data_IF_542449474168
#
_entry.id   IF_542449474168
#
_cell.length_a   1.000
_cell.length_b   1.000
_cell.length_c   1.000
_cell.angle_alpha   90.00
_cell.angle_beta   90.00
_cell.angle_gamma   90.00
#
_symmetry.space_group_name_H-M   'P 1'
#
loop_
_entity.id
_entity.type
_entity.pdbx_description
1 polymer ?
#
# COMPACT_ATOMS: atom_id res chain seq x y z
N UNK A 1 -4.73 34.44 32.53
CA UNK A 1 -4.03 34.31 31.67
C UNK A 1 -3.19 32.55 32.39
N UNK A 2 -3.73 31.96 31.35
CA UNK A 2 -2.26 30.55 31.62
C UNK A 2 -2.12 29.98 30.20
N UNK A 3 -1.09 29.81 29.44
CA UNK A 3 -0.73 28.96 28.09
C UNK A 3 -1.32 27.37 28.32
N UNK A 4 -2.47 27.29 27.42
CA UNK A 4 -2.49 25.81 27.17
C UNK A 4 -1.53 25.04 25.94
N UNK A 5 -1.20 24.11 26.99
CA UNK A 5 -0.09 23.13 26.34
C UNK A 5 -0.60 22.28 25.19
N UNK A 6 -0.20 22.30 23.80
CA UNK A 6 -0.30 21.16 22.73
C UNK A 6 -0.07 19.64 23.08
N UNK A 7 -0.78 19.23 23.26
CA UNK A 7 -1.05 17.74 23.27
C UNK A 7 -0.06 16.87 21.77
N UNK A 8 1.04 16.77 21.90
CA UNK A 8 1.72 15.98 20.62
C UNK A 8 0.77 14.55 21.03
N UNK A 9 0.03 14.19 19.94
CA UNK A 9 -0.05 12.69 19.44
C UNK A 9 1.26 12.44 19.04
N UNK A 10 1.49 10.93 19.74
CA UNK A 10 2.40 9.82 19.51
C UNK A 10 2.44 8.82 18.56
N UNK A 11 3.05 8.85 17.65
CA UNK A 11 2.82 7.90 16.89
C UNK A 11 2.96 6.74 17.08
N UNK A 12 1.95 5.75 17.09
CA UNK A 12 2.19 4.43 17.66
C UNK A 12 2.33 3.83 16.14
N UNK A 13 3.48 3.35 16.47
CA UNK A 13 4.10 1.93 15.12
C UNK A 13 3.77 0.83 15.63
N UNK A 14 2.26 0.20 14.67
CA UNK A 14 1.50 -0.75 14.95
C UNK A 14 2.40 -2.07 14.20
N UNK A 15 3.37 -2.71 15.45
CA UNK A 15 3.68 -4.05 14.69
C UNK A 15 2.60 -4.86 13.60
N UNK A 16 3.56 -5.19 12.63
CA UNK A 16 3.14 -5.76 11.66
C UNK A 16 2.92 -7.19 12.10
N UNK A 17 2.18 -7.79 13.05
CA UNK A 17 1.96 -8.69 13.44
C UNK A 17 1.03 -10.08 12.33
N UNK A 18 1.25 -11.20 12.08
CA UNK A 18 0.77 -11.55 11.39
C UNK A 18 -0.33 -12.00 12.02
N UNK A 19 -1.91 -11.94 11.32
CA UNK A 19 -3.06 -12.10 12.09
C UNK A 19 -3.09 -13.52 11.45
N UNK A 20 -2.93 -14.11 12.97
CA UNK A 20 -3.47 -15.70 12.63
C UNK A 20 -4.96 -15.45 12.93
N UNK A 21 -5.55 -15.31 11.50
CA UNK A 21 -6.92 -15.65 11.02
C UNK A 21 -6.70 -17.01 10.63
N UNK A 22 -6.52 -18.00 12.06
CA UNK A 22 -7.15 -19.19 11.83
C UNK A 22 -8.54 -18.78 12.72
N UNK A 23 -9.44 -18.16 11.96
CA UNK A 23 -11.20 -17.94 12.05
C UNK A 23 -11.80 -19.65 11.82
N UNK A 24 -10.94 -20.67 12.36
CA UNK A 24 -11.82 -21.91 12.29
C UNK A 24 -13.65 -21.30 12.20
N UNK A 25 -14.13 -21.98 11.06
CA UNK A 25 -15.77 -21.83 11.35
C UNK A 25 -16.50 -22.41 12.22
N UNK A 26 -16.39 -21.10 12.97
CA UNK A 26 -16.99 -20.62 14.16
C UNK A 26 -18.84 -20.74 13.53
N UNK A 27 -19.74 -21.80 13.35
CA UNK A 27 -20.97 -21.15 13.45
C UNK A 27 -21.91 -20.72 14.74
N UNK A 28 -21.76 -19.83 14.69
CA UNK A 28 -22.18 -18.83 16.00
C UNK A 28 -23.20 -18.46 15.28
N UNK A 29 -24.35 -18.35 16.46
CA UNK A 29 -25.94 -18.50 16.04
C UNK A 29 -26.10 -17.53 15.29
N UNK A 30 -26.92 -17.76 14.16
CA UNK A 30 -27.96 -17.39 13.10
C UNK A 30 -28.58 -16.15 14.01
N UNK A 31 -28.04 -14.64 13.65
CA UNK A 31 -28.64 -13.55 14.71
C UNK A 31 -29.40 -13.01 13.68
N UNK A 32 -30.26 -12.68 13.24
CA UNK A 32 -32.06 -11.82 13.31
C UNK A 32 -30.96 -11.34 11.64
N UNK A 33 -31.73 -12.07 10.49
CA UNK A 33 -31.86 -11.28 9.44
C UNK A 33 -33.07 -10.15 9.66
N UNK A 34 -32.50 -9.19 9.95
CA UNK A 34 -33.27 -7.55 9.69
C UNK A 34 -33.83 -7.57 8.25
N UNK A 35 -34.41 -7.88 7.62
CA UNK A 35 -35.34 -7.22 6.38
C UNK A 35 -35.25 -5.95 6.62
N UNK A 36 -34.17 -5.38 6.66
CA UNK A 36 -34.25 -3.98 6.42
C UNK A 36 -35.09 -3.73 4.97
N UNK A 37 -35.75 -3.55 4.85
CA UNK A 37 -36.63 -3.03 3.86
C UNK A 37 -36.29 -1.79 3.32
N UNK A 38 -35.50 -1.42 2.94
CA UNK A 38 -34.97 -0.26 2.52
C UNK A 38 -33.56 -0.46 1.49
N UNK A 39 -33.32 -1.20 0.49
CA UNK A 39 -32.46 -1.18 -0.57
C UNK A 39 -32.79 -0.28 -1.21
N UNK A 40 -31.81 1.37 -0.90
CA UNK A 40 -31.74 2.00 -1.73
C UNK A 40 -30.97 1.84 -2.71
N UNK A 41 -31.33 1.30 -3.76
CA UNK A 41 -30.84 0.39 -4.99
C UNK A 41 -30.27 2.00 -6.16
N UNK A 42 -28.89 2.28 -6.19
CA UNK A 42 -28.48 2.98 -6.89
C UNK A 42 -28.98 2.93 -7.96
N UNK A 43 -29.71 4.73 -8.41
CA UNK A 43 -30.40 5.22 -9.77
C UNK A 43 -30.04 4.65 -11.37
N UNK A 44 -30.67 4.22 -11.59
CA UNK A 44 -29.85 3.55 -13.10
C UNK A 44 -29.24 4.65 -13.67
N UNK A 45 -29.59 5.72 -13.49
CA UNK A 45 -28.88 7.13 -13.90
C UNK A 45 -27.62 7.34 -13.41
N UNK A 46 -27.25 6.19 -12.31
CA UNK A 46 -26.19 6.63 -11.76
C UNK A 46 -25.48 8.20 -11.30
N UNK A 47 -24.65 8.68 -11.07
CA UNK A 47 -24.13 9.76 -10.47
C UNK A 47 -25.21 10.56 -10.85
N UNK A 48 -26.16 11.06 -12.28
CA UNK A 48 -26.40 12.10 -12.87
C UNK A 48 -27.39 11.91 -12.05
N UNK A 49 -28.03 11.27 -11.39
CA UNK A 49 -29.14 11.55 -10.43
C UNK A 49 -29.01 12.10 -9.17
N UNK A 50 -27.86 12.38 -8.96
CA UNK A 50 -27.51 13.22 -7.87
C UNK A 50 -28.05 14.54 -7.92
N UNK A 51 -28.68 15.58 -7.37
CA UNK A 51 -29.36 16.95 -7.52
C UNK A 51 -27.91 17.68 -6.61
N UNK A 52 -28.31 19.62 -6.90
CA UNK A 52 -26.96 19.95 -6.47
C UNK A 52 -26.49 20.30 -4.90
N UNK A 53 -27.84 19.57 -4.06
CA UNK A 53 -27.28 19.67 -2.84
C UNK A 53 -26.70 18.64 -2.24
N UNK A 54 -26.91 16.97 -2.90
CA UNK A 54 -26.10 15.83 -2.31
C UNK A 54 -25.10 16.06 -3.43
N UNK A 55 -24.44 16.69 -4.74
CA UNK A 55 -23.50 17.15 -5.46
C UNK A 55 -22.32 17.72 -4.58
N UNK A 56 -22.77 19.08 -4.23
CA UNK A 56 -22.23 19.77 -3.42
C UNK A 56 -21.53 18.95 -1.92
N UNK A 57 -22.42 18.49 -1.37
CA UNK A 57 -21.99 17.54 -0.21
C UNK A 57 -20.86 16.00 -0.90
N UNK A 58 -20.82 15.84 -2.09
CA UNK A 58 -20.05 15.54 -1.75
C UNK A 58 -18.75 15.66 -2.55
N UNK A 59 -18.86 16.37 -3.39
CA UNK A 59 -17.51 17.32 -3.80
C UNK A 59 -16.59 18.03 -2.92
N UNK A 60 -17.35 18.83 -1.90
CA UNK A 60 -16.86 19.06 -0.82
C UNK A 60 -16.33 18.27 0.40
N UNK A 61 -16.52 16.73 0.28
CA UNK A 61 -15.55 16.17 1.00
C UNK A 61 -14.59 15.70 0.36
N UNK A 62 -14.66 15.28 -0.88
CA UNK A 62 -13.66 15.12 -1.77
C UNK A 62 -12.33 16.37 -2.03
N UNK A 63 -12.82 17.73 -2.29
CA UNK A 63 -12.41 18.85 -2.63
C UNK A 63 -10.78 18.45 -1.92
N UNK A 64 -10.25 19.25 -0.43
CA UNK A 64 -9.67 19.12 0.43
C UNK A 64 -8.60 18.48 0.06
N UNK A 65 -9.17 16.80 0.10
CA UNK A 65 -7.74 16.12 0.19
C UNK A 65 -7.29 15.79 -1.42
N UNK A 66 -8.38 15.91 -2.62
CA UNK A 66 -7.55 15.81 -3.71
C UNK A 66 -7.50 16.74 -4.94
N UNK A 67 -7.93 18.00 -4.55
CA UNK A 67 -7.36 19.55 -4.95
C UNK A 67 -6.23 19.93 -4.16
N UNK A 68 -6.41 19.62 -2.56
CA UNK A 68 -5.86 20.39 -1.42
C UNK A 68 -6.50 21.57 -1.29
N UNK A 69 -7.85 22.08 -1.65
CA UNK A 69 -8.54 23.25 -1.23
C UNK A 69 -9.57 23.11 -1.47
N UNK A 70 -10.96 24.39 -0.59
CA UNK A 70 -12.46 23.85 -0.82
C UNK A 70 -12.70 24.28 -2.08
N UNK A 71 -14.00 23.89 -2.87
CA UNK A 71 -15.10 24.64 -3.47
C UNK A 71 -14.76 26.01 -3.57
N UNK A 72 -14.38 26.31 -5.07
CA UNK A 72 -14.75 27.85 -5.42
C UNK A 72 -16.09 27.80 -5.64
N UNK A 73 -16.29 29.26 -6.13
CA UNK A 73 -17.45 30.24 -5.92
C UNK A 73 -18.05 29.51 -7.69
N UNK A 74 -17.26 29.14 -8.44
CA UNK A 74 -17.85 29.04 -10.17
C UNK A 74 -18.13 27.52 -10.07
N UNK A 75 -17.09 26.50 -8.97
CA UNK A 75 -17.42 25.18 -8.82
C UNK A 75 -19.34 24.59 -8.32
N UNK A 76 -19.34 25.73 -6.93
CA UNK A 76 -20.79 25.49 -6.50
C UNK A 76 -21.71 26.28 -7.12
N UNK A 77 -21.40 27.79 -8.32
CA UNK A 77 -22.37 27.60 -9.16
C UNK A 77 -22.78 26.20 -10.42
N UNK A 78 -21.96 25.86 -11.36
CA UNK A 78 -21.68 24.76 -11.64
C UNK A 78 -22.60 23.61 -11.11
N UNK A 79 -22.24 23.07 -9.74
CA UNK A 79 -22.74 22.10 -9.22
C UNK A 79 -24.72 22.14 -9.03
N UNK A 80 -24.72 24.08 -8.60
CA UNK A 80 -26.15 24.16 -8.28
C UNK A 80 -27.34 24.17 -9.61
N UNK A 81 -26.61 24.37 -10.77
CA UNK A 81 -26.79 24.52 -11.94
C UNK A 81 -27.06 22.89 -12.62
N UNK A 82 -26.08 22.04 -12.14
CA UNK A 82 -25.82 20.97 -13.40
C UNK A 82 -25.94 19.57 -12.69
N UNK A 83 -26.21 19.32 -11.08
CA UNK A 83 -25.95 18.86 -10.14
C UNK A 83 -24.69 17.77 -10.47
N UNK A 84 -25.34 16.35 -10.49
CA UNK A 84 -23.86 15.33 -10.85
C UNK A 84 -23.68 15.53 -12.05
N UNK A 85 -24.39 15.61 -13.25
CA UNK A 85 -23.55 15.96 -14.30
C UNK A 85 -21.70 16.44 -14.16
N UNK A 86 -21.74 17.76 -13.19
CA UNK A 86 -20.45 18.42 -12.80
C UNK A 86 -19.51 17.86 -12.38
N UNK A 87 -19.78 16.38 -11.77
CA UNK A 87 -18.69 15.90 -10.63
C UNK A 87 -17.36 15.11 -11.90
N UNK A 88 -17.65 14.60 -12.89
CA UNK A 88 -16.84 14.39 -13.54
C UNK A 88 -16.37 15.46 -14.42
N UNK A 89 -16.45 16.60 -14.90
CA UNK A 89 -15.58 17.73 -15.80
C UNK A 89 -14.89 18.45 -14.35
N UNK A 90 -15.35 18.60 -13.29
CA UNK A 90 -15.13 19.30 -12.16
C UNK A 90 -13.68 18.61 -11.43
N UNK A 91 -13.64 16.61 -11.66
CA UNK A 91 -12.76 16.46 -11.11
C UNK A 91 -11.78 16.11 -12.09
N UNK A 92 -11.73 16.33 -13.44
CA UNK A 92 -10.81 16.55 -14.73
C UNK A 92 -10.01 17.34 -14.40
N UNK A 93 -10.74 18.82 -13.97
CA UNK A 93 -9.87 20.22 -13.87
C UNK A 93 -9.27 20.05 -12.69
N UNK A 94 -9.42 19.32 -11.71
CA UNK A 94 -8.43 19.70 -10.34
C UNK A 94 -7.36 18.33 -10.49
N UNK A 95 -7.46 17.21 -11.47
CA UNK A 95 -6.40 16.66 -11.79
C UNK A 95 -5.36 17.24 -12.70
N UNK A 96 -5.70 18.41 -13.31
CA UNK A 96 -4.73 19.06 -13.96
C UNK A 96 -3.80 20.65 -12.28
N UNK A 97 -4.28 20.39 -11.16
CA UNK A 97 -4.10 21.85 -10.23
C UNK A 97 -2.72 21.21 -9.52
N UNK A 98 -2.13 22.05 -9.35
CA UNK A 98 -0.74 21.62 -8.43
C UNK A 98 -0.66 20.55 -7.23
N UNK A 99 -2.39 21.55 -6.66
CA UNK A 99 -2.99 20.71 -5.06
C UNK A 99 -2.84 19.26 -5.58
N UNK A 100 -3.43 18.72 -6.56
CA UNK A 100 -3.66 17.13 -6.85
C UNK A 100 -2.05 16.48 -6.64
N UNK A 101 -0.76 16.81 -7.04
CA UNK A 101 0.38 16.86 -6.92
C UNK A 101 0.39 16.69 -5.77
N UNK A 102 0.40 17.53 -4.94
CA UNK A 102 1.19 17.75 -3.65
C UNK A 102 0.02 16.85 -2.73
N UNK A 103 -1.83 16.23 -3.01
CA UNK A 103 -2.02 15.29 -2.53
C UNK A 103 -1.88 14.21 -2.70
N UNK A 104 -1.20 13.88 -4.02
CA UNK A 104 -0.80 12.58 -4.31
C UNK A 104 0.49 12.15 -3.60
N UNK A 105 1.49 13.05 -3.30
CA UNK A 105 2.41 12.88 -2.80
C UNK A 105 2.20 13.10 -1.09
N UNK A 106 1.45 13.30 -0.66
CA UNK A 106 0.99 13.39 1.02
C UNK A 106 0.39 12.04 0.97
N UNK A 107 -0.45 11.35 0.15
CA UNK A 107 -1.12 10.41 0.09
C UNK A 107 -0.15 9.54 0.39
N UNK A 108 0.86 9.02 -0.56
CA UNK A 108 2.15 8.36 -0.44
C UNK A 108 3.43 8.13 0.79
N UNK A 109 3.25 9.44 1.27
CA UNK A 109 4.34 9.89 1.89
C UNK A 109 3.88 9.28 3.57
N UNK A 110 1.89 9.42 3.38
CA UNK A 110 1.80 8.64 4.78
C UNK A 110 1.65 7.08 4.52
N UNK A 111 1.25 6.58 3.18
CA UNK A 111 1.27 5.31 3.46
C UNK A 111 2.95 4.84 3.73
N UNK A 112 3.71 5.73 3.02
CA UNK A 112 5.12 5.19 3.10
C UNK A 112 5.63 5.04 4.32
N UNK A 113 5.08 5.93 5.05
CA UNK A 113 5.44 6.58 6.54
C UNK A 113 6.99 7.16 6.57
N UNK A 114 7.37 7.80 5.26
CA UNK A 114 8.26 8.14 4.27
C UNK A 114 8.45 9.60 4.23
N UNK A 115 8.55 10.18 4.91
CA UNK A 115 8.86 11.94 5.10
C UNK A 115 9.84 13.03 6.00
N UNK A 116 10.06 14.52 5.68
CA UNK A 116 11.16 14.64 6.40
C UNK A 116 12.77 14.04 6.54
N UNK A 117 13.64 14.77 7.16
CA UNK A 117 15.31 13.71 6.73
C UNK A 117 15.80 13.79 8.34
N UNK A 118 16.75 12.53 8.37
CA UNK A 118 17.41 12.80 8.81
C UNK A 118 19.39 13.68 8.66
N UNK A 119 20.49 12.85 9.64
CA UNK A 119 21.48 13.95 8.81
C UNK A 119 21.87 12.98 8.02
N UNK A 120 21.31 12.12 7.65
CA UNK A 120 22.07 10.78 6.71
C UNK A 120 21.28 10.59 5.53
N UNK A 121 19.54 10.83 6.18
CA UNK A 121 18.72 10.22 4.74
C UNK A 121 17.73 11.44 4.60
N UNK A 122 17.33 11.19 2.95
CA UNK A 122 16.15 12.47 2.89
C UNK A 122 15.16 11.56 2.89
N UNK A 123 14.26 11.57 3.72
CA UNK A 123 12.93 10.60 3.52
C UNK A 123 11.94 10.98 2.51
N UNK A 124 11.95 12.64 2.13
CA UNK A 124 10.89 12.87 1.50
C UNK A 124 11.41 12.04 -0.41
N UNK A 125 12.31 11.84 -0.35
CA UNK A 125 12.78 11.16 -1.99
C UNK A 125 11.48 10.15 -2.46
N UNK A 126 10.77 9.30 -1.92
CA UNK A 126 9.56 8.69 -2.06
C UNK A 126 8.57 9.96 -2.46
N UNK A 127 8.23 10.91 -1.72
CA UNK A 127 7.07 11.85 -1.72
C UNK A 127 7.54 12.36 -3.26
N UNK A 128 8.95 13.04 -3.98
CA UNK A 128 9.42 13.64 -4.59
C UNK A 128 9.17 12.97 -6.14
N UNK A 129 9.52 11.36 -5.54
CA UNK A 129 9.39 10.95 -7.18
C UNK A 129 7.80 10.63 -7.48
N UNK A 130 6.86 10.16 -6.42
CA UNK A 130 5.35 10.00 -6.74
C UNK A 130 5.04 11.89 -7.51
N UNK A 131 5.30 12.41 -6.71
CA UNK A 131 5.14 14.30 -7.20
C UNK A 131 5.85 14.52 -8.47
N UNK A 132 6.64 13.95 -9.50
CA UNK A 132 7.47 14.34 -10.24
C UNK A 132 6.41 13.49 -11.26
N UNK A 133 6.19 11.67 -11.33
CA UNK A 133 5.25 11.24 -12.17
C UNK A 133 3.63 11.74 -12.22
N UNK A 134 3.08 11.92 -10.87
CA UNK A 134 1.90 12.96 -11.26
C UNK A 134 1.96 13.98 -11.53
N UNK A 135 2.97 14.76 -12.03
CA UNK A 135 3.08 16.03 -12.28
C UNK A 135 3.36 15.91 -13.95
N UNK A 136 3.89 14.89 -14.28
CA UNK A 136 4.08 14.55 -15.62
C UNK A 136 3.33 13.72 -16.37
N UNK A 137 1.79 13.49 -15.39
CA UNK A 137 1.08 12.76 -16.41
C UNK A 137 1.73 11.36 -16.70
N UNK A 138 2.25 10.65 -16.10
CA UNK A 138 3.17 9.60 -16.34
C UNK A 138 2.32 8.19 -15.55
N UNK A 139 2.20 6.98 -16.41
CA UNK A 139 1.67 6.01 -16.18
C UNK A 139 1.84 5.86 -14.01
N UNK A 140 1.05 5.51 -14.01
CA UNK A 140 1.07 5.65 -11.90
C UNK A 140 1.90 4.02 -11.88
N UNK A 141 2.68 2.92 -12.13
CA UNK A 141 3.39 2.29 -12.01
C UNK A 141 4.69 2.71 -11.94
N UNK A 142 4.86 3.33 -12.83
CA UNK A 142 5.62 4.18 -12.79
C UNK A 142 6.48 5.00 -11.24
N UNK A 143 5.90 5.03 -10.55
CA UNK A 143 6.13 5.23 -8.68
C UNK A 143 6.67 3.74 -8.41
N UNK A 144 7.02 2.54 -8.96
CA UNK A 144 7.64 1.52 -9.07
C UNK A 144 8.69 1.50 -9.89
N UNK A 145 8.85 1.15 -11.24
CA UNK A 145 9.29 1.47 -12.26
C UNK A 145 10.22 2.15 -12.47
N UNK A 146 10.54 3.84 -11.91
CA UNK A 146 11.17 4.72 -11.95
C UNK A 146 13.13 4.01 -12.15
N UNK A 147 13.47 4.60 -12.71
CA UNK A 147 15.25 4.26 -12.78
C UNK A 147 15.75 5.45 -12.34
N UNK A 148 15.62 6.37 -11.81
CA UNK A 148 15.49 7.11 -11.23
C UNK A 148 15.40 7.75 -10.40
N UNK A 149 15.56 8.61 -9.36
CA UNK A 149 15.47 9.66 -7.95
C UNK A 149 15.04 11.09 -8.50
N UNK A 150 14.56 11.63 -7.25
CA UNK A 150 14.77 12.96 -7.81
C UNK A 150 14.71 13.64 -6.13
N UNK A 151 15.71 15.08 -6.44
CA UNK A 151 16.30 15.97 -5.66
C UNK A 151 15.68 16.82 -5.33
N UNK A 152 15.93 17.61 -4.49
CA UNK A 152 15.20 18.99 -3.85
C UNK A 152 14.65 20.10 -4.96
N UNK A 153 15.30 20.08 -6.10
CA UNK A 153 15.22 21.20 -7.29
C UNK A 153 14.31 20.09 -8.32
N UNK A 154 13.25 18.90 -7.84
CA UNK A 154 12.72 17.89 -8.99
C UNK A 154 13.51 17.81 -9.92
N UNK A 155 15.18 17.81 -9.96
CA UNK A 155 16.10 16.98 -10.86
C UNK A 155 16.60 15.56 -10.69
N UNK A 156 16.86 15.02 -11.69
CA UNK A 156 16.89 13.40 -12.10
C UNK A 156 18.08 13.15 -10.82
N UNK A 157 18.26 12.30 -9.91
CA UNK A 157 18.82 11.94 -9.43
C UNK A 157 19.50 10.63 -9.26
N UNK A 158 20.64 9.91 -9.12
CA UNK A 158 20.90 8.46 -8.85
C UNK A 158 20.04 8.08 -7.79
N UNK A 159 19.65 6.59 -6.87
CA UNK A 159 18.88 6.95 -6.17
C UNK A 159 19.89 6.55 -4.84
N UNK A 160 19.57 6.90 -3.73
CA UNK A 160 20.54 7.06 -2.36
C UNK A 160 21.21 5.39 -2.03
N UNK A 161 20.57 4.44 -2.71
CA UNK A 161 20.86 2.97 -1.97
C UNK A 161 22.13 2.54 -2.30
N UNK A 162 22.68 3.13 -3.47
CA UNK A 162 23.67 2.21 -4.25
C UNK A 162 23.75 1.04 -4.79
N UNK A 163 22.31 0.40 -4.82
CA UNK A 163 21.90 -0.43 -5.34
C UNK A 163 22.52 -0.46 -7.04
N UNK A 164 22.77 -1.58 -7.93
CA UNK A 164 23.05 -1.72 -9.62
C UNK A 164 22.10 -1.24 -10.42
N UNK A 165 20.68 -1.01 -9.37
CA UNK A 165 19.48 -1.25 -10.20
C UNK A 165 18.21 0.03 -9.34
N UNK A 166 17.31 0.10 -10.07
CA UNK A 166 16.23 1.22 -9.36
C UNK A 166 15.11 0.36 -9.47
N UNK A 167 14.17 0.52 -8.68
CA UNK A 167 12.80 0.41 -8.40
C UNK A 167 11.72 1.56 -7.33
N UNK A 168 11.95 2.76 -8.26
CA UNK A 168 11.14 4.20 -8.21
C UNK A 168 11.35 4.00 -5.97
N UNK A 169 10.54 4.30 -5.48
CA UNK A 169 10.19 4.29 -4.37
C UNK A 169 11.09 3.62 -3.43
N UNK A 170 10.20 2.25 -4.42
CA UNK A 170 11.26 0.97 -3.44
C UNK A 170 12.61 0.66 -3.11
N UNK A 171 13.42 1.45 -4.08
CA UNK A 171 14.57 1.29 -3.55
C UNK A 171 15.38 2.97 -3.43
N UNK A 172 14.99 3.55 -2.50
CA UNK A 172 15.50 5.04 -1.86
C UNK A 172 15.86 4.56 -0.07
N UNK A 173 16.69 4.91 0.38
CA UNK A 173 16.81 4.48 1.62
C UNK A 173 15.58 5.35 2.53
N UNK A 174 14.90 6.29 2.22
CA UNK A 174 13.86 6.39 2.60
C UNK A 174 13.12 5.16 2.96
N UNK A 175 12.46 4.38 2.27
CA UNK A 175 11.96 3.31 2.05
C UNK A 175 12.54 2.35 3.02
N UNK A 176 13.46 1.88 2.52
CA UNK A 176 14.53 1.09 3.21
C UNK A 176 15.20 0.88 4.62
N UNK A 177 15.21 2.26 5.35
CA UNK A 177 15.61 2.11 6.24
C UNK A 177 14.25 2.82 7.60
N UNK A 178 13.42 3.31 6.66
CA UNK A 178 11.72 3.43 7.93
C UNK A 178 11.18 1.99 7.50
N UNK A 179 11.59 1.12 7.05
CA UNK A 179 10.75 -0.21 7.22
C UNK A 179 11.85 -1.39 7.31
N UNK A 180 13.05 -1.05 7.87
CA UNK A 180 14.09 -2.29 8.40
C UNK A 180 13.35 -2.92 9.63
N UNK A 181 13.44 -3.54 9.49
CA UNK A 181 13.07 -5.09 10.28
C UNK A 181 13.53 -6.49 9.98
N UNK A 182 13.59 -7.45 10.95
CA UNK A 182 14.08 -8.14 11.30
C UNK A 182 13.37 -9.17 10.06
N UNK A 183 14.49 -9.96 9.36
CA UNK A 183 14.17 -10.95 8.44
C UNK A 183 13.94 -10.00 7.05
N UNK A 184 13.67 -8.94 7.17
CA UNK A 184 13.05 -7.88 5.77
C UNK A 184 11.56 -7.98 6.25
N UNK A 185 10.54 -8.52 7.54
CA UNK A 185 9.04 -8.37 7.68
C UNK A 185 8.74 -7.32 7.29
N UNK A 186 9.27 -6.55 7.88
CA UNK A 186 8.64 -4.75 7.63
C UNK A 186 8.52 -4.46 6.07
N UNK A 187 10.05 -4.15 5.22
CA UNK A 187 9.99 -4.05 4.42
C UNK A 187 8.96 -5.14 2.90
N UNK A 188 9.15 -5.97 2.78
CA UNK A 188 8.06 -6.77 2.19
C UNK A 188 6.72 -6.39 2.66
N UNK A 189 6.61 -6.92 3.91
CA UNK A 189 4.75 -5.98 4.04
C UNK A 189 4.54 -4.76 3.83
N UNK A 190 5.13 -3.89 3.85
CA UNK A 190 5.29 -2.52 3.67
C UNK A 190 4.48 -3.00 1.84
N UNK A 191 5.45 -3.34 0.94
CA UNK A 191 5.70 -3.26 -0.70
C UNK A 191 4.32 -3.79 -0.23
N UNK A 192 3.55 -5.11 0.00
CA UNK A 192 2.30 -5.76 -0.56
C UNK A 192 1.01 -5.03 0.44
N UNK A 193 1.38 -4.45 1.13
CA UNK A 193 0.10 -3.87 1.62
C UNK A 193 0.12 -2.34 0.80
N UNK A 194 1.29 -1.75 0.91
CA UNK A 194 0.96 -0.42 0.00
C UNK A 194 0.72 -0.48 -1.30
N UNK A 195 1.20 -1.75 -2.46
CA UNK A 195 1.04 -1.69 -3.72
C UNK A 195 0.40 -2.76 -4.03
N UNK A 196 -0.08 -3.81 -3.37
CA UNK A 196 -0.76 -4.64 -3.96
C UNK A 196 -2.29 -5.07 -2.89
N UNK A 197 -3.03 -4.10 -1.69
CA UNK A 197 -3.51 -4.50 -0.76
C UNK A 197 -3.68 -5.61 -0.36
N UNK A 198 -2.42 -6.23 -0.28
CA UNK A 198 -2.87 -8.10 0.06
C UNK A 198 -1.96 -7.83 1.48
N UNK A 199 -2.21 -8.60 2.61
CA UNK A 199 -2.04 -8.67 3.67
C UNK A 199 -1.53 -10.53 3.65
N UNK A 200 -0.35 -10.62 4.80
CA UNK A 200 -0.16 -11.97 4.59
C UNK A 200 -1.38 -12.84 5.46
N UNK A 201 -1.32 -14.12 5.37
CA UNK A 201 -1.02 -15.24 4.22
C UNK A 201 -1.90 -14.29 3.24
N UNK A 202 -1.10 -14.72 1.97
CA UNK A 202 -1.81 -13.78 0.55
C UNK A 202 -2.41 -15.18 0.19
N UNK A 203 -3.53 -14.84 -1.00
CA UNK A 203 -4.29 -15.93 -1.46
C UNK A 203 -3.39 -16.64 -2.28
N UNK A 204 -3.40 -17.88 -2.16
CA UNK A 204 -2.53 -18.91 -2.83
C UNK A 204 -2.63 -19.10 -4.18
N UNK A 205 -4.11 -18.82 -5.04
CA UNK A 205 -3.91 -18.46 -6.30
C UNK A 205 -3.09 -17.63 -7.20
N UNK A 206 -2.37 -16.26 -5.95
CA UNK A 206 -1.73 -15.13 -6.45
C UNK A 206 -0.40 -15.33 -6.08
N UNK A 207 -0.10 -15.83 -5.32
CA UNK A 207 1.27 -16.44 -5.16
C UNK A 207 1.40 -17.97 -4.19
N UNK A 208 1.77 -18.51 -4.58
CA UNK A 208 1.74 -20.07 -4.25
C UNK A 208 2.67 -20.29 -2.73
N UNK A 209 2.48 -21.06 -1.84
CA UNK A 209 3.74 -20.84 -1.33
C UNK A 209 4.82 -22.06 -1.60
N UNK A 210 5.97 -21.65 -0.93
CA UNK A 210 7.45 -22.01 -1.71
C UNK A 210 7.60 -23.74 -0.94
N UNK A 211 8.48 -24.42 -1.26
CA UNK A 211 8.10 -25.70 -0.33
C UNK A 211 8.97 -25.81 0.91
N UNK A 212 8.64 -26.47 2.08
CA UNK A 212 9.01 -26.43 3.62
C UNK A 212 10.53 -26.29 3.54
N UNK A 213 11.17 -27.32 2.48
CA UNK A 213 12.20 -27.83 2.51
C UNK A 213 12.91 -26.53 2.63
N UNK A 214 12.45 -25.88 1.36
CA UNK A 214 13.93 -24.60 1.13
C UNK A 214 13.74 -23.83 2.14
N UNK A 215 12.48 -23.41 3.25
CA UNK A 215 12.66 -22.69 4.19
C UNK A 215 13.72 -22.71 5.43
N UNK A 216 13.93 -22.06 6.28
CA UNK A 216 15.29 -22.31 7.67
C UNK A 216 14.05 -23.40 8.11
N UNK A 217 14.58 -24.08 8.72
CA UNK A 217 13.66 -25.00 9.51
C UNK A 217 12.69 -24.74 10.67
N UNK A 218 12.86 -23.48 11.19
CA UNK A 218 12.08 -22.87 12.30
C UNK A 218 10.57 -21.94 11.18
N UNK A 219 10.90 -22.32 9.94
CA UNK A 219 10.00 -21.62 9.32
C UNK A 219 9.10 -22.21 9.08
N UNK A 220 9.21 -24.17 8.86
CA UNK A 220 8.87 -24.99 7.79
C UNK A 220 7.22 -25.78 8.65
N UNK A 221 7.01 -24.90 10.27
CA UNK A 221 6.25 -25.79 10.86
C UNK A 221 4.80 -25.01 10.82
N UNK A 222 3.77 -26.06 10.21
CA UNK A 222 2.24 -25.22 9.86
C UNK A 222 1.60 -25.24 11.64
N UNK A 223 1.96 -26.04 12.37
CA UNK A 223 1.21 -26.71 14.21
C UNK A 223 3.09 -26.47 15.11
N UNK A 224 2.67 -26.55 16.37
CA UNK A 224 3.50 -26.67 17.64
C UNK A 224 4.03 -28.02 17.39
N UNK A 225 3.33 -29.12 17.34
CA UNK A 225 4.04 -30.01 16.92
C UNK A 225 4.95 -30.56 16.06
N UNK A 226 4.63 -29.36 15.21
CA UNK A 226 5.34 -29.47 13.93
C UNK A 226 7.18 -29.10 14.21
N UNK A 227 6.83 -28.11 15.38
CA UNK A 227 8.10 -26.96 15.86
C UNK A 227 9.20 -28.15 16.79
N UNK A 228 10.12 -27.93 15.91
CA UNK A 228 11.26 -28.63 16.34
C UNK A 228 12.36 -27.48 16.76
N UNK A 229 12.41 -25.85 16.31
CA UNK A 229 13.48 -25.23 17.01
C UNK A 229 13.00 -24.46 18.06
N UNK A 230 13.93 -24.82 18.86
CA UNK A 230 13.71 -24.42 20.88
C UNK A 230 13.71 -22.92 20.53
N UNK A 231 13.99 -22.00 19.67
CA UNK A 231 14.21 -20.65 20.11
C UNK A 231 13.43 -19.54 19.63
N UNK A 232 12.31 -20.42 18.72
CA UNK A 232 10.92 -20.10 18.34
C UNK A 232 9.75 -20.56 18.51
N UNK A 233 10.08 -21.82 19.78
CA UNK A 233 8.88 -22.85 20.36
C UNK A 233 7.85 -21.91 21.03
N UNK A 234 8.79 -21.02 21.99
CA UNK A 234 7.84 -19.36 22.47
C UNK A 234 7.49 -18.50 21.57
N UNK A 235 7.67 -18.21 20.59
CA UNK A 235 7.84 -17.08 19.38
C UNK A 235 6.14 -17.09 19.73
N UNK A 236 6.04 -15.93 18.40
CA UNK A 236 4.72 -15.53 18.07
C UNK A 236 3.97 -16.81 17.54
N UNK A 237 2.60 -16.21 18.35
CA UNK A 237 1.47 -17.42 17.98
C UNK A 237 1.71 -18.78 18.61
N UNK A 238 2.63 -18.85 19.71
CA UNK A 238 3.03 -19.92 20.48
C UNK A 238 3.45 -20.93 19.18
N UNK A 239 4.58 -20.30 18.13
CA UNK A 239 5.36 -20.72 16.88
C UNK A 239 4.36 -21.94 15.90
N UNK A 240 3.01 -21.47 16.26
CA UNK A 240 1.82 -22.12 15.24
C UNK A 240 1.82 -21.10 14.11
N UNK A 241 1.99 -22.13 12.72
CA UNK A 241 1.77 -21.61 11.66
C UNK A 241 2.70 -20.26 10.91
N UNK A 242 4.30 -20.83 11.50
CA UNK A 242 4.46 -19.97 11.01
C UNK A 242 5.48 -20.17 9.36
N UNK A 243 4.86 -21.57 8.39
CA UNK A 243 4.96 -21.74 7.37
C UNK A 243 3.87 -21.32 6.25
N UNK A 244 2.50 -20.64 7.04
CA UNK A 244 1.52 -20.21 6.51
C UNK A 244 1.65 -18.99 6.03
N UNK A 245 2.33 -18.16 6.92
CA UNK A 245 2.88 -16.80 6.49
C UNK A 245 3.78 -16.82 5.72
N UNK A 246 5.01 -17.64 6.10
CA UNK A 246 6.78 -17.79 5.64
C UNK A 246 6.14 -18.52 4.67
N UNK A 247 5.81 -19.08 4.06
CA UNK A 247 5.84 -20.12 2.82
C UNK A 247 5.26 -19.07 1.64
N UNK A 248 4.86 -18.05 1.58
CA UNK A 248 4.85 -16.71 0.57
C UNK A 248 5.41 -15.61 0.95
N UNK A 249 5.58 -15.12 2.44
CA UNK A 249 6.31 -14.23 3.09
C UNK A 249 7.78 -14.23 2.38
N UNK A 250 8.66 -15.02 2.64
CA UNK A 250 9.86 -15.91 2.04
C UNK A 250 10.46 -14.90 0.67
N UNK A 251 9.58 -15.52 -0.30
CA UNK A 251 9.84 -14.62 -1.33
C UNK A 251 10.04 -13.70 -1.99
N UNK A 252 8.89 -12.48 -1.15
CA UNK A 252 8.91 -10.87 -0.66
C UNK A 252 10.16 -10.35 -0.05
N UNK A 253 10.49 -11.14 1.04
CA UNK A 253 11.46 -10.29 1.61
C UNK A 253 13.37 -10.69 1.23
N UNK A 254 13.30 -12.05 0.11
CA UNK A 254 14.45 -12.28 0.08
C UNK A 254 15.11 -10.64 -1.06
N UNK A 255 14.10 -10.02 -1.94
CA UNK A 255 13.61 -9.10 -2.36
C UNK A 255 14.95 -8.47 -1.84
N UNK A 256 15.28 -7.92 -0.54
CA UNK A 256 16.15 -7.28 0.13
C UNK A 256 16.75 -7.72 0.98
N UNK A 257 17.20 -8.92 0.68
CA UNK A 257 18.57 -9.03 1.58
C UNK A 257 20.15 -8.78 1.35
N UNK A 258 19.85 -7.90 0.65
CA UNK A 258 21.16 -6.86 0.39
C UNK A 258 21.43 -5.66 0.61
N UNK A 259 20.31 -5.51 2.02
CA UNK A 259 20.10 -3.76 2.46
C UNK A 259 20.00 -4.13 3.82
N UNK A 260 20.75 -3.19 4.09
CA UNK A 260 21.33 -3.10 5.45
C UNK A 260 20.04 -2.22 6.20
N UNK A 261 20.38 -2.09 7.75
CA UNK A 261 19.52 -1.04 8.14
C UNK A 261 19.02 0.40 7.90
N UNK A 262 20.02 0.80 7.51
CA UNK A 262 20.21 2.02 6.89
C UNK A 262 19.78 2.21 5.21
N UNK A 263 19.47 1.08 4.90
CA UNK A 263 18.95 0.91 3.28
C UNK A 263 19.74 1.08 2.50
N UNK A 264 21.67 0.99 2.89
CA UNK A 264 22.34 0.60 1.73
C UNK A 264 22.48 -0.82 1.17
N UNK A 265 22.90 -1.04 -0.31
CA UNK A 265 22.90 -2.23 -0.29
C UNK A 265 24.63 -2.52 -0.21
N UNK A 266 24.45 -4.16 -0.19
CA UNK A 266 25.78 -4.46 0.49
C UNK A 266 25.86 -5.94 -0.39
N UNK A 267 27.03 -5.80 -1.68
CA UNK A 267 27.04 -7.10 -2.40
C UNK A 267 27.69 -7.92 -2.00
N UNK A 268 28.39 -8.44 -0.99
CA UNK A 268 28.23 -9.47 -0.47
C UNK A 268 27.44 -10.07 0.96
N UNK A 269 26.61 -9.70 0.86
CA UNK A 269 25.46 -9.92 2.19
C UNK A 269 25.06 -10.86 1.79
N UNK A 270 25.63 -12.07 2.73
CA UNK A 270 25.32 -13.83 2.44
C UNK A 270 23.77 -14.14 3.29
N UNK A 271 23.37 -13.23 4.19
CA UNK A 271 21.69 -13.86 4.27
C UNK A 271 21.74 -14.74 5.86
N UNK A 272 22.70 -15.22 6.02
CA UNK A 272 22.72 -16.23 7.00
C UNK A 272 22.76 -15.14 7.83
N UNK A 273 21.96 -15.79 9.47
CA UNK A 273 21.82 -15.56 10.61
C UNK A 273 23.26 -15.29 11.30
N UNK A 274 23.05 -14.02 11.97
CA UNK A 274 24.19 -13.86 12.77
C UNK A 274 24.53 -14.49 13.58
N UNK A 275 25.67 -15.24 13.95
CA UNK A 275 26.15 -16.40 15.04
C UNK A 275 27.01 -15.46 16.20
N UNK A 276 26.52 -13.98 15.94
CA UNK A 276 27.50 -12.93 16.83
C UNK A 276 27.06 -13.10 18.62
N UNK A 277 27.38 -13.14 19.23
CA UNK A 277 26.88 -12.95 20.72
C UNK A 277 26.05 -11.62 20.34
N UNK A 278 24.85 -11.77 20.97
CA UNK A 278 23.79 -10.77 21.36
C UNK A 278 23.15 -10.43 20.34
N UNK A 279 23.28 -11.08 18.94
CA UNK A 279 22.31 -11.02 17.37
C UNK A 279 20.68 -11.52 17.98
N UNK A 280 20.00 -10.72 17.36
CA UNK A 280 18.60 -11.63 17.40
C UNK A 280 18.30 -11.87 16.46
N UNK A 281 17.40 -13.25 16.98
CA UNK A 281 16.67 -13.49 15.62
C UNK A 281 16.27 -13.20 14.28
N UNK A 282 16.56 -13.51 13.65
CA UNK A 282 16.42 -12.66 12.16
C UNK A 282 17.56 -11.48 11.31
N UNK A 283 18.35 -11.15 12.26
CA UNK A 283 19.78 -10.34 11.75
C UNK A 283 20.45 -11.05 11.10
N UNK A 284 21.39 -10.68 10.22
CA UNK A 284 22.61 -10.95 9.59
C UNK A 284 23.56 -9.63 10.08
N UNK A 285 24.64 -10.08 9.72
CA UNK A 285 25.94 -9.39 9.90
C UNK A 285 25.61 -8.03 9.42
N UNK A 286 26.24 -6.91 10.06
CA UNK A 286 26.90 -5.53 9.79
C UNK A 286 25.21 -4.76 9.84
N UNK A 287 24.07 -5.55 10.18
CA UNK A 287 23.09 -4.53 10.51
C UNK A 287 22.13 -5.09 8.92
N UNK A 288 22.70 -5.93 8.64
CA UNK A 288 21.95 -6.69 7.63
C UNK A 288 20.36 -7.63 8.22
N UNK A 289 20.00 -8.22 7.20
CA UNK A 289 18.72 -9.24 7.90
C UNK A 289 18.21 -10.47 7.50
N UNK A 290 18.30 -11.57 7.51
CA UNK A 290 17.92 -12.81 7.45
C UNK A 290 17.47 -13.12 6.62
N UNK A 291 17.85 -13.83 5.77
CA UNK A 291 16.94 -14.67 4.94
C UNK A 291 15.73 -15.55 5.14
N UNK A 292 14.98 -16.32 4.89
CA UNK A 292 14.29 -17.23 4.80
C UNK A 292 14.23 -18.41 4.21
N UNK A 293 15.66 -18.33 3.33
CA UNK A 293 15.97 -19.58 2.60
C UNK A 293 17.21 -20.44 3.36
N UNK A 294 17.17 -22.05 3.29
CA UNK A 294 17.98 -22.74 4.09
C UNK A 294 19.24 -22.92 2.87
N UNK A 295 18.94 -22.87 1.81
CA UNK A 295 20.19 -22.99 0.53
C UNK A 295 20.87 -21.72 0.66
N UNK A 296 22.51 -21.78 1.07
CA UNK A 296 23.50 -20.64 1.25
C UNK A 296 23.39 -19.68 0.07
N UNK A 297 23.26 -20.06 -1.12
CA UNK A 297 23.47 -19.61 -2.67
C UNK A 297 21.94 -18.97 -2.90
N UNK A 298 20.98 -19.35 -2.33
CA UNK A 298 19.72 -18.62 -2.64
C UNK A 298 19.45 -17.85 -1.31
N UNK A 299 20.10 -17.82 0.20
CA UNK A 299 20.07 -16.67 0.63
C UNK A 299 20.85 -15.49 0.54
N UNK A 300 22.09 -15.52 -0.05
CA UNK A 300 22.25 -14.94 -0.20
C UNK A 300 21.98 -14.10 -1.97
N UNK A 301 21.27 -14.35 -2.89
CA UNK A 301 21.19 -14.17 -4.28
C UNK A 301 19.32 -13.12 -3.40
N UNK A 302 19.39 -12.10 -4.78
CA UNK A 302 18.32 -11.13 -4.60
C UNK A 302 16.60 -12.19 -5.28
N UNK A 303 17.31 -12.87 -5.79
CA UNK A 303 16.21 -13.79 -7.15
C UNK A 303 15.26 -13.66 -6.30
N UNK A 304 13.66 -13.77 -6.85
CA UNK A 304 12.70 -14.57 -6.25
C UNK A 304 11.81 -15.11 -6.92
N UNK A 305 10.72 -14.77 -6.80
CA UNK A 305 9.10 -14.71 -7.15
C UNK A 305 8.62 -13.62 -6.73
N UNK A 306 7.81 -13.01 -7.57
CA UNK A 306 6.35 -12.18 -7.31
C UNK A 306 5.22 -12.97 -8.34
N UNK A 307 3.63 -13.02 -7.74
CA UNK A 307 2.48 -12.80 -8.60
C UNK A 307 2.80 -14.48 -9.57
N UNK A 308 3.86 -15.57 -8.88
CA UNK A 308 4.06 -16.49 -9.80
C UNK A 308 5.21 -16.30 -10.72
N UNK A 309 5.17 -15.11 -10.73
CA UNK A 309 6.25 -14.50 -11.73
C UNK A 309 8.37 -14.72 -11.20
N UNK A 310 8.78 -15.74 -11.83
CA UNK A 310 10.30 -15.12 -11.55
C UNK A 310 10.94 -13.83 -11.84
N UNK A 311 11.67 -13.75 -10.90
CA UNK A 311 12.27 -12.28 -10.97
C UNK A 311 14.08 -11.97 -10.40
N UNK A 312 14.58 -11.20 -10.93
CA UNK A 312 16.24 -11.37 -10.54
C UNK A 312 16.85 -10.55 -9.26
N UNK A 313 15.76 -9.44 -8.93
CA UNK A 313 16.03 -8.35 -8.17
C UNK A 313 14.63 -7.63 -7.86
N UNK A 314 14.89 -6.70 -7.02
CA UNK A 314 13.71 -5.33 -7.06
C UNK A 314 12.71 -4.95 -8.06
N UNK A 315 14.00 -4.47 -8.92
CA UNK A 315 13.54 -3.60 -9.70
C UNK A 315 12.60 -4.62 -10.66
N UNK A 316 13.20 -6.06 -11.10
CA UNK A 316 12.10 -6.71 -11.80
C UNK A 316 10.53 -7.17 -10.90
N UNK A 317 11.05 -7.00 -9.31
CA UNK A 317 9.63 -7.27 -9.09
C UNK A 317 8.92 -6.38 -9.04
N UNK A 318 9.50 -4.94 -8.89
CA UNK A 318 8.93 -4.02 -8.56
C UNK A 318 7.79 -3.56 -10.34
N UNK A 319 8.51 -4.26 -11.09
CA UNK A 319 7.92 -4.51 -12.85
C UNK A 319 6.49 -5.12 -12.72
N UNK A 320 6.50 -6.30 -12.22
CA UNK A 320 5.64 -7.67 -12.10
C UNK A 320 4.54 -6.72 -11.25
N UNK A 321 4.88 -6.28 -9.87
CA UNK A 321 3.98 -5.46 -9.41
C UNK A 321 3.17 -4.85 -10.13
N UNK A 322 3.85 -3.62 -10.67
CA UNK A 322 3.48 -2.47 -11.05
C UNK A 322 2.18 -2.72 -12.32
N UNK A 323 2.57 -3.95 -13.23
CA UNK A 323 1.94 -4.38 -14.19
C UNK A 323 0.59 -5.06 -13.92
N UNK A 324 0.69 -5.81 -12.40
CA UNK A 324 -0.51 -6.71 -11.98
C UNK A 324 -1.95 -5.89 -12.04
N UNK A 325 -3.11 -6.70 -11.84
CA UNK A 325 -4.32 -6.07 -11.26
C UNK A 325 -4.45 -5.97 -9.95
N UNK A 326 -4.13 -6.45 -9.30
CA UNK A 326 -3.96 -6.23 -7.76
C UNK A 326 -2.87 -4.97 -7.52
N UNK A 327 -1.88 -4.06 -8.59
CA UNK A 327 -1.63 -2.56 -8.23
C UNK A 327 -2.41 -1.72 -8.80
N UNK A 328 -3.42 -2.17 -9.55
CA UNK A 328 -4.77 -0.68 -10.14
C UNK A 328 -5.67 -1.24 -9.00
N UNK A 329 -5.90 -2.34 -8.52
CA UNK A 329 -6.66 -2.20 -7.70
C UNK A 329 -6.70 -1.15 -6.04
N UNK A 330 -5.14 -1.57 -5.80
CA UNK A 330 -4.73 -1.32 -4.56
C UNK A 330 -4.77 0.59 -5.22
N UNK A 331 -4.27 0.82 -5.91
CA UNK A 331 -4.25 2.43 -5.80
C UNK A 331 -5.83 2.93 -6.18
N UNK A 332 -6.63 2.04 -6.52
CA UNK A 332 -8.23 2.76 -6.31
C UNK A 332 -8.10 2.35 -5.00
N UNK A 333 -8.32 1.28 -4.02
CA UNK A 333 -8.36 1.42 -2.84
C UNK A 333 -7.88 2.34 -1.93
N UNK A 334 -6.62 2.77 -2.02
CA UNK A 334 -5.58 3.99 -1.69
C UNK A 334 -6.49 5.32 -1.59
N UNK A 335 -6.73 5.97 -3.33
CA UNK A 335 -7.67 6.67 -3.47
C UNK A 335 -8.98 7.03 -2.34
N UNK A 336 -9.40 6.08 -2.60
CA UNK A 336 -10.73 5.97 -1.82
C UNK A 336 -10.30 6.74 0.00
N UNK A 337 -9.61 5.88 0.30
CA UNK A 337 -9.14 5.65 1.86
C UNK A 337 -8.70 7.13 2.02
N UNK A 338 -7.67 7.70 0.93
CA UNK A 338 -7.19 9.03 1.29
C UNK A 338 -8.14 10.11 1.42
N UNK A 339 -9.06 9.98 0.08
CA UNK A 339 -9.59 10.84 -0.12
C UNK A 339 -11.11 11.23 1.12
N UNK A 340 -11.93 10.07 1.44
CA UNK A 340 -12.36 10.12 2.18
C UNK A 340 -12.01 9.92 3.46
N UNK A 341 -11.12 10.07 3.86
CA UNK A 341 -10.19 9.87 5.30
C UNK A 341 -10.87 8.45 6.03
N UNK A 342 -10.53 7.65 5.60
CA UNK A 342 -10.64 6.01 6.05
C UNK A 342 -9.15 5.53 7.15
N UNK A 343 -9.12 4.60 7.89
CA UNK A 343 -8.36 4.21 8.22
C UNK A 343 -7.53 3.39 7.29
N UNK A 344 -6.17 3.40 7.03
CA UNK A 344 -5.59 2.46 6.08
C UNK A 344 -5.84 1.14 6.67
N UNK A 345 -6.18 0.37 5.65
CA UNK A 345 -6.67 -1.05 5.18
C UNK A 345 -8.16 -0.77 5.85
N UNK A 346 -9.46 -0.28 5.77
CA UNK A 346 -10.43 -0.36 5.64
C UNK A 346 -11.01 -1.01 4.99
N UNK A 347 -12.07 -1.90 5.10
CA UNK A 347 -12.87 -2.70 4.26
C UNK A 347 -13.53 -1.90 3.22
N UNK A 348 -12.73 -2.76 1.80
CA UNK A 348 -13.65 -1.94 0.43
C UNK A 348 -13.92 -3.20 0.08
N UNK A 349 -15.21 -3.33 -0.73
CA UNK A 349 -15.45 -4.57 -1.46
C UNK A 349 -14.76 -4.19 -2.78
N UNK A 350 -14.27 -5.92 -2.63
CA UNK A 350 -13.30 -6.05 -3.56
C UNK A 350 -14.25 -6.06 -5.04
N UNK A 351 -15.19 -6.41 -5.37
CA UNK A 351 -16.07 -6.37 -6.75
C UNK A 351 -15.54 -5.21 -6.91
N UNK A 352 -16.06 -4.05 -6.06
CA UNK A 352 -15.87 -2.39 -6.68
C UNK A 352 -14.44 -1.98 -7.35
N UNK A 353 -13.76 -2.85 -6.29
CA UNK A 353 -12.02 -2.39 -6.61
C UNK A 353 -12.29 -2.87 -8.11
N UNK A 354 -12.62 -4.32 -8.14
CA UNK A 354 -12.07 -5.14 -9.59
C UNK A 354 -12.94 -3.97 -10.75
N UNK A 355 -14.30 -3.43 -10.09
CA UNK A 355 -15.19 -3.35 -11.38
C UNK A 355 -14.20 -2.15 -11.85
N UNK A 356 -14.16 -1.19 -10.84
CA UNK A 356 -13.69 0.37 -11.25
C UNK A 356 -11.85 -0.12 -11.56
N UNK A 357 -11.23 -0.73 -11.54
CA UNK A 357 -9.57 -1.11 -12.06
C UNK A 357 -10.09 -1.61 -13.46
N UNK A 358 -10.93 -2.49 -13.97
CA UNK A 358 -11.43 -2.94 -15.24
C UNK A 358 -12.17 -1.64 -16.08
N UNK A 359 -12.42 -0.87 -15.61
CA UNK A 359 -12.69 0.28 -16.29
C UNK A 359 -11.55 1.12 -16.45
N UNK A 360 -10.86 2.09 -15.83
CA UNK A 360 -9.64 2.10 -15.83
C UNK A 360 -8.76 1.68 -17.21
N UNK A 361 -8.68 0.28 -16.97
CA UNK A 361 -7.86 -0.52 -17.84
C UNK A 361 -8.12 -0.53 -19.06
N UNK A 362 -9.47 -0.52 -19.09
CA UNK A 362 -10.06 -0.39 -20.27
C UNK A 362 -9.99 1.33 -21.38
N UNK A 363 -9.37 2.33 -20.66
CA UNK A 363 -8.77 3.71 -21.40
C UNK A 363 -7.50 3.43 -21.18
N UNK A 364 -6.71 2.78 -20.72
CA UNK A 364 -5.48 2.79 -20.98
C UNK A 364 -4.48 1.47 -20.05
N UNK A 365 -3.75 0.59 -20.80
CA UNK A 365 -3.16 -0.32 -20.18
C UNK A 365 -2.19 -0.02 -19.11
N UNK A 366 -1.70 1.38 -19.32
CA UNK A 366 -0.60 1.82 -17.99
C UNK A 366 -1.56 2.81 -17.33
N UNK A 367 -2.14 2.76 -17.01
CA UNK A 367 -3.14 4.11 -16.24
C UNK A 367 -2.50 5.26 -15.37
N UNK A 368 -2.44 6.32 -15.47
CA UNK A 368 -2.14 8.09 -14.85
C UNK A 368 -2.47 7.93 -13.28
N UNK A 369 -2.34 8.28 -12.37
CA UNK A 369 -3.18 8.53 -11.13
C UNK A 369 -4.73 9.76 -11.69
N UNK A 370 -4.01 10.30 -12.41
CA UNK A 370 -5.57 11.06 -13.01
C UNK A 370 -6.85 10.56 -13.74
N UNK A 371 -6.73 9.24 -14.17
CA UNK A 371 -7.46 8.59 -14.62
C UNK A 371 -8.06 7.60 -13.74
N UNK A 372 -7.21 7.03 -12.70
CA UNK A 372 -8.00 5.82 -11.51
C UNK A 372 -8.43 7.45 -10.98
N UNK A 373 -8.23 8.29 -10.49
CA UNK A 373 -8.78 9.58 -10.03
C UNK A 373 -10.15 9.56 -10.41
N UNK A 374 -10.62 9.88 -11.26
CA UNK A 374 -11.56 10.34 -12.35
C UNK A 374 -12.42 8.75 -12.51
N UNK A 375 -12.10 7.84 -12.81
CA UNK A 375 -12.82 7.02 -12.87
C UNK A 375 -12.94 6.13 -11.25
N UNK A 376 -12.27 6.45 -9.83
CA UNK A 376 -12.75 6.26 -8.77
C UNK A 376 -14.14 6.93 -8.19
N UNK A 377 -14.17 8.49 -8.47
CA UNK A 377 -15.09 9.31 -7.84
C UNK A 377 -15.96 9.44 -9.01
N UNK A 378 -16.27 9.01 -10.21
CA UNK A 378 -17.01 9.11 -10.90
C UNK A 378 -18.06 7.83 -10.78
N UNK A 379 -17.80 6.63 -10.04
CA UNK A 379 -18.32 5.37 -10.00
C UNK A 379 -19.62 5.80 -8.89
N UNK A 380 -20.11 5.67 -9.53
CA UNK A 380 -22.25 5.84 -8.69
C UNK A 380 -21.76 4.69 -7.49
N UNK A 381 -21.47 3.51 -6.55
CA UNK A 381 -21.58 3.12 -5.57
C UNK A 381 -20.82 4.23 -4.62
N UNK A 382 -19.68 4.32 -5.30
CA UNK A 382 -18.17 5.12 -4.35
C UNK A 382 -19.33 6.35 -4.10
N UNK A 383 -20.10 7.41 -5.22
CA UNK A 383 -21.00 8.46 -4.90
C UNK A 383 -21.87 8.68 -3.86
N UNK A 384 -22.64 7.85 -4.24
CA UNK A 384 -23.85 7.17 -3.47
C UNK A 384 -23.66 7.03 -1.90
N UNK A 385 -22.69 6.23 -1.53
CA UNK A 385 -22.26 5.46 -0.35
C UNK A 385 -21.69 6.78 0.13
N UNK A 386 -21.22 8.06 -0.13
CA UNK A 386 -20.25 8.81 0.19
C UNK A 386 -21.30 9.60 0.72
N UNK A 387 -22.79 10.31 -0.05
CA UNK A 387 -23.44 10.84 0.24
C UNK A 387 -24.62 10.68 1.27
N UNK A 388 -25.04 9.32 1.70
CA UNK A 388 -25.26 8.58 2.70
C UNK A 388 -25.28 8.52 4.04
N UNK A 389 -23.40 8.56 3.37
CA UNK A 389 -22.73 8.43 5.23
C UNK A 389 -22.38 9.85 5.61
N UNK A 390 -22.76 10.65 4.69
CA UNK A 390 -22.60 12.64 5.17
C UNK A 390 -24.11 13.34 5.12
N UNK A 391 -25.19 12.98 5.22
CA UNK A 391 -26.38 12.81 5.23
C UNK A 391 -26.83 12.32 6.12
N UNK A 392 -26.61 13.45 7.63
CA UNK A 392 -27.83 13.50 8.84
C UNK A 392 -29.44 12.19 8.27
N UNK A 393 -28.90 11.33 8.95
CA UNK A 393 -30.45 10.61 8.44
C UNK A 393 -31.72 11.88 8.81
N UNK A 394 -32.30 12.40 7.40
CA UNK A 394 -33.10 13.62 8.25
C UNK A 394 -34.17 12.94 9.30
N UNK A 395 -34.09 13.17 10.46
CA UNK A 395 -34.94 12.09 11.47
C UNK A 395 -36.40 12.05 10.89
N UNK A 396 -36.27 10.83 11.00
CA UNK A 396 -38.01 10.21 10.67
C UNK A 396 -38.25 10.45 12.44
#
# INVERSE_FOLDING_TARGET
>A
MRPGAMVFVGVFVALLGCETSASIDSAGPSGASGTGEGDDAIPAEGILALDGEQTELYLRKLAPMLAGRVLSSAERERIREQGGAVIRPILEEWTGEPGFVQAARTMMEVRLASNGRSATIDYDVPGRTVAKVVGGAEPWSRILTATTCYDDAGGEAPCDTGAPYTAGVLTTRAYMASRAGRFNLTRAGTMMSVFACEKYPIRDELEPRIAKDRLLEMFRAESAEEQTVDAVRAGFGNGLACYSCHGQFSLHAQLFVKFDRDGLWVADANGAQSTEVGAQLGESVNGLMTSHLDDPTEMAAERSQVFDQSVQNLAEAARVLGESDAFRECAVKGLIEFALGLDRGAKVERELLVQIATRVHAQADDPTLQHLMVETFTDAEVAYTTVRALSPERGQ
#
